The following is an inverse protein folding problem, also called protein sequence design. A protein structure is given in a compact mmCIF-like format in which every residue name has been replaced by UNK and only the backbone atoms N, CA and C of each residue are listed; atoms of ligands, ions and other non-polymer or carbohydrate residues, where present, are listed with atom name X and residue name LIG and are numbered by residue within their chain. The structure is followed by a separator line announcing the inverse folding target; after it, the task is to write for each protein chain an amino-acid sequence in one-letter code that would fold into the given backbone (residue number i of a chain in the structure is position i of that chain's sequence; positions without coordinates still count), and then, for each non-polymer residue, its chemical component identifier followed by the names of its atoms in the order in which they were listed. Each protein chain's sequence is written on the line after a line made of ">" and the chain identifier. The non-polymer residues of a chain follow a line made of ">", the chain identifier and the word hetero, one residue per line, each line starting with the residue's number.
data_IF_836708588076
#
_entry.id   IF_836708588076
#
_cell.length_a   1.000
_cell.length_b   1.000
_cell.length_c   1.000
_cell.angle_alpha   90.00
_cell.angle_beta   90.00
_cell.angle_gamma   90.00
#
_symmetry.space_group_name_H-M   'P 1'
#
loop_
_entity.id
_entity.type
_entity.pdbx_description
1 polymer ?
#
# COMPACT_ATOMS: atom_id res chain seq x y z
N UNK A 1 -21.36 28.94 -7.68
CA UNK A 1 -22.18 28.23 -6.51
C UNK A 1 -21.63 27.48 -6.03
N UNK A 2 -20.65 27.28 -5.30
CA UNK A 2 -20.04 25.79 -4.72
C UNK A 2 -20.79 25.22 -3.83
N UNK A 3 -21.20 23.96 -4.84
CA UNK A 3 -21.93 23.05 -3.35
C UNK A 3 -21.08 22.35 -2.85
N UNK A 4 -20.99 22.95 -1.49
CA UNK A 4 -19.66 21.89 -0.79
C UNK A 4 -20.21 20.64 -0.59
N UNK A 5 -19.24 19.76 -0.43
CA UNK A 5 -19.23 18.10 0.13
C UNK A 5 -20.20 18.04 1.09
N UNK A 6 -21.17 17.33 0.63
CA UNK A 6 -22.98 17.19 1.48
C UNK A 6 -22.05 15.89 3.18
N UNK A 7 -20.93 15.70 3.02
CA UNK A 7 -20.60 14.54 3.82
C UNK A 7 -18.88 15.43 4.52
N UNK A 8 -18.73 16.78 4.24
CA UNK A 8 -17.67 17.65 4.90
C UNK A 8 -18.46 17.75 6.18
N UNK A 9 -17.85 17.43 7.67
CA UNK A 9 -18.30 18.10 9.10
C UNK A 9 -17.72 19.77 8.96
N UNK A 10 -16.40 19.73 8.48
CA UNK A 10 -15.65 20.85 9.02
C UNK A 10 -14.94 21.55 7.88
N UNK A 11 -15.32 22.69 8.01
CA UNK A 11 -14.81 23.58 6.60
C UNK A 11 -13.37 24.34 7.74
N UNK A 12 -12.30 23.81 7.15
CA UNK A 12 -10.77 24.41 7.44
C UNK A 12 -10.04 25.44 6.52
N UNK A 13 -9.50 26.54 6.90
CA UNK A 13 -8.42 26.86 6.05
C UNK A 13 -7.35 26.08 5.20
N UNK A 14 -7.23 26.63 4.02
CA UNK A 14 -6.40 25.37 3.29
C UNK A 14 -5.32 24.81 3.87
N UNK A 15 -4.05 26.27 4.45
CA UNK A 15 -3.21 25.19 5.31
C UNK A 15 -3.06 24.32 6.89
N UNK A 16 -4.15 24.44 7.36
CA UNK A 16 -4.72 23.75 8.34
C UNK A 16 -5.37 22.29 7.78
N UNK A 17 -6.00 22.12 6.65
CA UNK A 17 -6.39 20.97 5.79
C UNK A 17 -5.46 20.37 5.31
N UNK A 18 -4.12 20.60 4.61
CA UNK A 18 -2.95 20.30 4.29
C UNK A 18 -2.21 19.57 5.33
N UNK A 19 -1.62 19.97 6.86
CA UNK A 19 -1.63 19.89 7.85
C UNK A 19 -2.41 18.71 8.34
N UNK A 20 -3.02 18.94 8.26
CA UNK A 20 -4.00 17.81 9.32
C UNK A 20 -4.11 16.48 8.03
N UNK A 21 -4.15 16.73 6.41
CA UNK A 21 -4.17 15.09 5.70
C UNK A 21 -2.14 14.67 6.02
N UNK A 22 -0.92 15.65 5.62
CA UNK A 22 -0.25 15.08 6.11
C UNK A 22 -0.10 13.97 7.61
N UNK A 23 -0.14 14.28 8.34
CA UNK A 23 -0.66 14.44 9.75
C UNK A 23 -1.38 12.83 9.63
N UNK A 24 -2.64 12.80 9.33
CA UNK A 24 -3.24 11.86 9.04
C UNK A 24 -3.04 10.60 8.19
N UNK A 25 -2.77 11.26 7.02
CA UNK A 25 -1.62 10.03 6.15
C UNK A 25 -0.66 9.46 7.31
N UNK A 26 0.46 9.77 7.84
CA UNK A 26 1.27 9.50 8.15
C UNK A 26 1.05 8.97 8.97
N UNK A 27 0.28 9.49 10.72
CA UNK A 27 -0.13 8.31 11.38
C UNK A 27 -1.14 6.63 10.53
N UNK A 28 -2.08 6.68 9.75
CA UNK A 28 -2.95 5.88 9.38
C UNK A 28 -1.67 5.01 8.95
N UNK A 29 -0.72 5.56 8.05
CA UNK A 29 0.19 4.19 7.50
C UNK A 29 1.02 3.87 8.29
N UNK A 30 1.60 4.73 9.83
CA UNK A 30 2.63 4.26 10.21
C UNK A 30 1.89 2.53 11.10
N UNK A 31 0.55 3.05 11.62
CA UNK A 31 -0.43 2.37 12.75
C UNK A 31 -0.85 1.20 11.94
N UNK A 32 -0.57 1.44 10.29
CA UNK A 32 -1.21 0.37 9.78
C UNK A 32 -0.13 -0.70 9.36
N UNK A 33 0.80 -0.02 8.93
CA UNK A 33 2.12 -0.75 8.45
C UNK A 33 2.57 -1.68 9.98
N UNK A 34 2.32 -0.94 11.34
CA UNK A 34 2.88 -1.92 12.79
C UNK A 34 1.89 -2.61 13.36
N UNK A 35 0.68 -2.62 12.70
CA UNK A 35 -0.30 -3.55 13.07
C UNK A 35 -0.30 -4.97 12.01
N UNK A 36 0.14 -4.73 10.97
CA UNK A 36 0.52 -5.59 9.79
C UNK A 36 1.77 -6.68 10.29
N UNK A 37 3.13 -5.78 10.18
CA UNK A 37 4.18 -6.29 11.18
C UNK A 37 4.02 -7.37 12.53
N UNK A 38 2.86 -6.81 12.87
CA UNK A 38 3.12 -7.30 14.17
C UNK A 38 1.99 -8.72 14.00
N UNK A 39 1.29 -9.05 13.00
CA UNK A 39 1.02 -10.72 12.42
C UNK A 39 1.77 -11.29 11.74
N UNK A 40 1.47 -12.79 12.41
CA UNK A 40 2.49 -13.99 12.52
C UNK A 40 2.49 -14.39 10.80
N UNK A 41 3.51 -14.55 10.45
CA UNK A 41 3.93 -14.95 8.83
C UNK A 41 3.25 -16.43 8.64
N UNK A 42 3.03 -16.96 9.63
CA UNK A 42 1.49 -18.37 9.46
C UNK A 42 0.52 -18.28 8.96
N UNK A 43 -0.16 -17.08 8.84
CA UNK A 43 -1.17 -16.10 8.31
C UNK A 43 -1.58 -16.35 6.76
N UNK A 44 -0.02 -16.07 6.65
CA UNK A 44 0.37 -15.31 4.83
C UNK A 44 0.86 -16.87 4.15
N UNK A 45 0.95 -17.83 4.84
CA UNK A 45 1.50 -18.91 4.35
C UNK A 45 0.46 -19.97 3.08
N UNK A 46 -0.96 -19.86 4.04
CA UNK A 46 -2.21 -20.55 2.97
C UNK A 46 -2.02 -19.71 2.15
N UNK A 47 -2.76 -20.12 0.90
CA UNK A 47 -3.16 -19.30 -0.36
C UNK A 47 -5.07 -19.48 -0.16
N UNK A 48 -4.94 -18.33 0.13
CA UNK A 48 -6.49 -18.06 0.04
C UNK A 48 -6.67 -17.21 -1.09
N UNK A 49 -8.39 -16.93 -1.28
CA UNK A 49 -9.30 -16.69 -2.11
C UNK A 49 -8.39 -14.85 -2.44
N UNK A 50 -8.07 -14.23 -1.60
CA UNK A 50 -7.57 -12.86 -1.36
C UNK A 50 -6.06 -12.35 -2.34
N UNK A 51 -5.44 -14.19 -2.39
CA UNK A 51 -3.92 -14.30 -3.04
C UNK A 51 -3.66 -15.11 -4.04
N UNK A 52 -5.23 -15.66 -4.17
CA UNK A 52 -5.29 -16.41 -5.68
C UNK A 52 -4.92 -15.34 -7.55
N UNK A 53 -3.94 -15.96 -7.90
CA UNK A 53 -4.23 -15.36 -9.46
C UNK A 53 -5.08 -15.59 -10.03
N UNK A 54 -6.04 -14.45 -10.12
CA UNK A 54 -7.22 -14.59 -11.02
C UNK A 54 -6.94 -14.81 -13.02
N UNK A 55 -7.63 -15.40 -13.39
CA UNK A 55 -7.36 -15.80 -14.63
C UNK A 55 -7.05 -14.73 -15.93
N UNK A 56 -7.70 -13.47 -15.55
CA UNK A 56 -7.65 -12.58 -16.43
C UNK A 56 -6.13 -11.90 -15.89
N UNK A 57 -5.65 -12.41 -14.88
CA UNK A 57 -3.97 -11.90 -14.22
C UNK A 57 -3.08 -12.55 -14.95
N UNK A 58 -3.10 -14.08 -14.99
CA UNK A 58 -2.16 -14.67 -15.35
C UNK A 58 -1.80 -14.47 -16.91
N UNK A 59 -1.76 -13.73 -17.36
CA UNK A 59 -1.50 -13.08 -18.50
C UNK A 59 -0.18 -11.85 -18.15
N UNK A 60 0.47 -12.02 -17.01
CA UNK A 60 1.32 -11.53 -16.43
C UNK A 60 2.26 -10.12 -17.14
N UNK A 61 1.70 -9.83 -18.95
CA UNK A 61 1.86 -8.65 -19.69
C UNK A 61 1.34 -7.78 -19.42
N UNK A 62 -0.01 -7.86 -18.99
CA UNK A 62 -0.97 -6.67 -18.88
C UNK A 62 -0.32 -5.54 -18.16
N UNK A 63 -0.21 -5.76 -16.95
CA UNK A 63 0.83 -4.67 -16.20
C UNK A 63 1.75 -4.03 -16.52
N UNK A 64 2.58 -4.68 -16.92
CA UNK A 64 3.91 -4.77 -17.79
C UNK A 64 3.99 -4.06 -18.59
N UNK A 65 2.89 -3.97 -19.98
CA UNK A 65 2.83 -3.23 -20.82
C UNK A 65 2.02 -2.01 -20.54
N UNK A 66 1.07 -2.31 -19.59
CA UNK A 66 0.36 -0.71 -19.27
C UNK A 66 1.26 0.19 -18.42
N UNK A 67 1.72 -0.25 -17.64
CA UNK A 67 2.99 0.71 -16.27
C UNK A 67 4.02 0.91 -16.90
N UNK A 68 4.67 -0.09 -18.11
CA UNK A 68 6.20 -0.19 -18.21
C UNK A 68 6.85 -0.33 -17.32
N UNK A 69 6.66 -1.04 -16.08
CA UNK A 69 7.17 -1.14 -14.69
C UNK A 69 8.94 -1.37 -14.47
N UNK A 70 9.33 -2.20 -16.03
CA UNK A 70 10.91 -2.35 -15.71
C UNK A 70 11.41 -1.53 -16.13
N UNK A 71 10.91 0.02 -16.78
CA UNK A 71 11.94 1.18 -17.46
C UNK A 71 12.01 1.99 -16.14
N UNK A 72 11.06 2.03 -14.79
CA UNK A 72 11.46 3.10 -13.66
C UNK A 72 11.55 2.24 -12.31
N UNK A 73 11.23 1.22 -12.19
CA UNK A 73 11.40 0.65 -11.29
C UNK A 73 12.66 0.54 -10.47
N UNK A 74 13.66 0.94 -11.21
CA UNK A 74 15.19 0.77 -10.83
C UNK A 74 15.00 2.49 -10.06
N UNK A 75 14.26 3.39 -10.44
CA UNK A 75 13.94 5.01 -9.81
C UNK A 75 13.87 4.54 -8.71
N UNK A 76 13.22 3.56 -8.00
CA UNK A 76 12.28 3.79 -6.56
C UNK A 76 13.23 3.04 -5.75
N UNK A 77 13.80 3.99 -4.95
CA UNK A 77 14.61 3.35 -3.91
C UNK A 77 13.72 2.32 -3.01
N UNK A 78 14.85 1.47 -2.41
CA UNK A 78 14.45 0.02 -1.59
C UNK A 78 13.70 0.69 -0.59
N UNK A 79 12.82 0.51 0.12
CA UNK A 79 12.73 1.02 1.77
C UNK A 79 13.04 -0.07 2.62
N UNK A 80 13.79 -1.02 2.15
CA UNK A 80 14.35 -1.70 3.32
C UNK A 80 15.93 -1.28 3.54
N UNK A 81 16.30 -0.82 2.48
CA UNK A 81 17.54 0.49 2.61
C UNK A 81 17.79 1.24 3.60
N UNK A 82 16.55 1.96 4.11
CA UNK A 82 16.03 2.76 4.74
C UNK A 82 15.95 2.52 6.25
N UNK A 83 15.21 1.60 6.16
CA UNK A 83 14.52 0.36 7.59
C UNK A 83 15.18 -0.79 8.14
N UNK A 84 16.54 -0.68 7.09
CA UNK A 84 17.40 -1.74 7.79
C UNK A 84 17.13 -2.78 8.28
N UNK A 85 15.78 -3.37 8.24
CA UNK A 85 15.05 -3.98 9.11
C UNK A 85 14.07 -5.38 8.17
N UNK A 86 13.88 -4.70 7.11
CA UNK A 86 12.79 -5.53 5.70
C UNK A 86 13.11 -6.80 5.12
N UNK A 87 12.66 -7.50 4.63
CA UNK A 87 12.70 -8.14 3.41
C UNK A 87 12.83 -7.71 1.83
N UNK A 88 14.31 -7.37 1.29
CA UNK A 88 14.49 -6.81 0.39
C UNK A 88 13.67 -7.71 -0.53
N UNK A 89 12.59 -6.79 -1.45
CA UNK A 89 11.84 -7.54 -2.45
C UNK A 89 11.92 -6.43 -3.48
N UNK A 90 13.04 -5.79 -4.03
CA UNK A 90 13.40 -5.52 -5.62
C UNK A 90 14.02 -5.89 -6.57
N UNK A 91 14.61 -7.67 -6.24
CA UNK A 91 15.66 -8.39 -6.66
C UNK A 91 15.42 -9.73 -5.71
N UNK A 92 15.53 -10.79 -6.73
CA UNK A 92 14.97 -12.09 -5.91
C UNK A 92 16.88 -12.00 -5.70
N UNK A 93 17.65 -12.50 -4.56
CA UNK A 93 18.59 -12.67 -4.47
C UNK A 93 18.89 -14.63 -4.44
N UNK A 94 17.95 -14.82 -4.63
CA UNK A 94 18.62 -16.16 -4.22
C UNK A 94 17.45 -17.07 -5.01
N UNK A 95 17.62 -18.16 -5.59
CA UNK A 95 16.62 -18.93 -6.01
C UNK A 95 16.02 -20.21 -4.96
N UNK A 96 16.74 -20.28 -3.75
CA UNK A 96 16.08 -21.12 -3.17
C UNK A 96 15.01 -21.13 -2.25
N UNK A 97 14.34 -22.65 -2.27
CA UNK A 97 13.02 -22.90 -1.80
C UNK A 97 12.69 -22.05 -0.62
N UNK A 98 13.48 -21.72 0.25
CA UNK A 98 13.10 -21.10 1.64
C UNK A 98 13.34 -19.31 1.50
N UNK A 99 13.81 -19.33 0.57
CA UNK A 99 13.87 -17.79 0.42
C UNK A 99 13.18 -17.54 -0.47
N UNK A 100 12.21 -17.78 -1.57
CA UNK A 100 10.83 -17.68 -2.37
C UNK A 100 9.80 -17.79 -1.95
N UNK A 101 9.87 -19.09 -0.69
CA UNK A 101 8.64 -19.41 -0.01
C UNK A 101 8.66 -17.75 1.36
N UNK A 102 9.75 -17.19 2.03
CA UNK A 102 9.77 -16.30 2.68
C UNK A 102 9.24 -15.09 2.09
N UNK A 103 9.78 -15.12 0.18
CA UNK A 103 9.54 -13.55 -0.85
C UNK A 103 7.58 -13.65 -0.12
N UNK A 104 7.41 -15.16 -0.93
CA UNK A 104 5.90 -14.90 -0.94
C UNK A 104 5.02 -14.25 -0.20
N UNK A 105 5.57 -14.33 1.44
CA UNK A 105 4.91 -14.48 2.52
C UNK A 105 5.03 -12.94 2.80
N UNK A 106 6.38 -12.50 2.47
CA UNK A 106 6.50 -10.77 3.08
C UNK A 106 5.72 -10.30 1.70
N UNK A 107 5.36 -10.87 0.41
CA UNK A 107 4.74 -9.60 -0.54
C UNK A 107 3.53 -9.83 -0.15
N UNK A 108 3.31 -10.95 0.13
CA UNK A 108 1.17 -10.99 0.23
C UNK A 108 1.21 -10.05 1.91
N UNK A 109 2.02 -9.87 2.35
CA UNK A 109 2.03 -8.95 3.71
C UNK A 109 1.99 -7.39 3.51
N UNK A 110 2.49 -7.23 2.39
CA UNK A 110 2.44 -5.99 1.67
C UNK A 110 1.47 -5.39 0.80
N UNK A 111 0.78 -6.28 0.08
CA UNK A 111 -0.10 -6.55 -0.52
C UNK A 111 -1.59 -6.41 0.15
N UNK A 112 -1.40 -6.82 1.24
CA UNK A 112 -2.67 -6.32 2.23
C UNK A 112 -2.20 -5.46 2.70
N UNK A 113 -1.25 -4.99 3.34
CA UNK A 113 -0.84 -3.63 3.97
C UNK A 113 -1.31 -2.43 2.96
N UNK A 114 -0.82 -2.59 1.65
CA UNK A 114 -1.56 -1.59 0.59
C UNK A 114 -3.12 -1.08 0.56
N UNK A 115 -3.53 -2.66 0.57
CA UNK A 115 -5.09 -2.38 0.54
C UNK A 115 -5.77 -1.93 1.90
N UNK A 116 -5.44 -2.12 3.15
CA UNK A 116 -5.73 -1.42 3.83
C UNK A 116 -5.27 -0.03 3.79
N UNK A 117 -4.19 0.46 3.71
CA UNK A 117 -3.72 1.68 3.28
C UNK A 117 -4.85 2.44 2.65
N UNK A 118 -5.33 2.30 1.96
CA UNK A 118 -6.31 2.75 0.85
C UNK A 118 -7.95 2.90 1.87
N UNK A 119 -8.65 2.32 2.75
CA UNK A 119 -9.29 2.34 3.33
C UNK A 119 -9.61 3.62 4.38
N UNK A 120 -8.71 4.35 5.01
CA UNK A 120 -8.50 5.92 5.84
C UNK A 120 -8.70 6.45 5.34
N UNK A 121 -8.95 6.73 3.67
CA UNK A 121 -9.11 7.63 2.77
C UNK A 121 -10.42 8.50 3.09
N UNK A 122 -11.18 7.37 3.11
CA UNK A 122 -12.74 7.37 3.37
C UNK A 122 -12.83 8.96 4.62
N UNK A 123 -12.13 9.22 5.68
CA UNK A 123 -12.36 9.72 6.69
C UNK A 123 -11.84 11.40 5.93
N UNK A 124 -10.84 11.01 5.00
CA UNK A 124 -10.69 12.45 4.54
C UNK A 124 -11.59 14.04 3.72
N UNK A 125 -12.84 12.14 3.81
CA UNK A 125 -14.00 13.56 2.56
C UNK A 125 -14.66 14.01 4.17
N UNK A 126 -14.63 13.85 5.35
CA UNK A 126 -14.95 14.57 6.66
C UNK A 126 -14.66 16.04 6.20
N UNK A 127 -13.68 16.17 6.27
CA UNK A 127 -13.09 17.66 6.41
C UNK A 127 -12.28 18.16 5.05
N UNK A 128 -12.30 17.18 4.01
CA UNK A 128 -11.81 17.75 2.38
C UNK A 128 -13.10 17.68 1.92
N UNK A 129 -12.74 18.59 0.55
CA UNK A 129 -14.02 18.80 -0.64
C UNK A 129 -14.15 17.10 -1.68
N UNK A 130 -14.74 17.31 -2.23
CA UNK A 130 -15.32 16.00 -2.66
C UNK A 130 -14.21 15.72 -3.77
N UNK A 131 -13.48 17.08 -4.13
CA UNK A 131 -12.04 16.91 -5.02
C UNK A 131 -10.76 16.44 -4.99
N UNK A 132 -10.85 16.90 -4.06
CA UNK A 132 -9.55 16.17 -2.71
C UNK A 132 -9.67 15.40 -1.79
N UNK A 133 -10.46 15.01 -1.40
CA UNK A 133 -10.67 13.64 -0.80
C UNK A 133 -10.29 12.52 -1.35
#
# INVERSE_FOLDING_TARGET
>A
MYKGNPIQLVELPIMETILIDIVAWTFFHIAISLCMAAIPSSKFENDNNLYRIREWEKSNQLWSRLFQVKKWKHLIPDGTKIIQKGFEKKSLISKNRDYLFKFLIESRRAELTHWLSILPSVFFFLWNPLWAG
#
